data_IF_974068259783
#
_entry.id   IF_974068259783
#
_cell.length_a   1.000
_cell.length_b   1.000
_cell.length_c   1.000
_cell.angle_alpha   90.00
_cell.angle_beta   90.00
_cell.angle_gamma   90.00
#
_symmetry.space_group_name_H-M   'P 1'
#
loop_
_entity.id
_entity.type
_entity.pdbx_description
1 polymer ?
#
# COMPACT_ATOMS: atom_id res chain seq x y z
N UNK A 1 -1.60 -8.85 26.52
CA UNK A 1 -0.57 -10.00 26.13
C UNK A 1 -0.11 -9.91 24.78
N UNK A 2 1.14 -9.93 24.45
CA UNK A 2 1.79 -10.08 23.04
C UNK A 2 1.10 -12.03 22.46
N UNK A 3 1.20 -12.28 21.09
CA UNK A 3 0.37 -13.48 20.85
C UNK A 3 1.72 -14.60 21.37
N UNK A 4 0.76 -15.86 21.99
CA UNK A 4 1.51 -16.59 22.46
C UNK A 4 2.15 -17.48 21.23
N UNK A 5 3.62 -18.35 21.48
CA UNK A 5 3.69 -19.07 20.23
C UNK A 5 3.22 -19.76 19.62
N UNK A 6 2.12 -19.95 19.95
CA UNK A 6 1.26 -21.62 19.65
C UNK A 6 0.98 -21.74 18.71
N UNK A 7 0.39 -20.87 17.67
CA UNK A 7 -0.16 -20.92 16.42
C UNK A 7 1.17 -20.51 14.73
N UNK A 8 2.63 -20.47 15.54
CA UNK A 8 3.12 -20.43 14.66
C UNK A 8 3.98 -21.56 14.24
N UNK A 9 3.22 -22.38 14.33
CA UNK A 9 4.45 -23.85 14.04
C UNK A 9 5.02 -24.38 12.97
N UNK A 10 5.13 -23.64 11.61
CA UNK A 10 6.11 -23.75 10.58
C UNK A 10 6.24 -22.40 10.40
N UNK A 11 8.23 -22.38 10.55
CA UNK A 11 9.02 -20.81 9.94
C UNK A 11 9.25 -21.70 8.98
N UNK A 12 9.50 -20.97 7.87
CA UNK A 12 10.24 -20.70 6.56
C UNK A 12 10.91 -19.67 6.73
N UNK A 13 12.11 -19.87 6.54
CA UNK A 13 13.44 -19.06 6.89
C UNK A 13 13.71 -18.24 8.06
N UNK A 14 12.68 -18.50 9.13
CA UNK A 14 12.82 -17.57 10.04
C UNK A 14 11.49 -16.30 10.32
N UNK A 15 10.84 -16.90 9.36
CA UNK A 15 9.31 -16.10 9.23
C UNK A 15 8.16 -16.96 9.52
N UNK A 16 7.74 -16.45 10.41
CA UNK A 16 6.57 -17.27 10.93
C UNK A 16 5.36 -17.44 9.32
N UNK A 17 4.94 -18.91 9.55
CA UNK A 17 3.84 -19.35 7.93
C UNK A 17 2.64 -18.87 8.54
N UNK A 18 2.09 -18.07 8.01
CA UNK A 18 0.63 -17.52 8.22
C UNK A 18 0.07 -18.65 7.52
N UNK A 19 -1.15 -19.62 8.08
CA UNK A 19 -1.96 -20.44 8.38
C UNK A 19 -3.35 -19.71 8.11
N UNK A 20 -3.31 -18.64 8.27
CA UNK A 20 -4.85 -17.74 7.77
C UNK A 20 -4.54 -16.21 7.96
N UNK A 21 -5.23 -15.17 7.50
CA UNK A 21 -5.12 -13.72 7.21
C UNK A 21 -4.83 -12.96 9.25
N UNK A 22 -4.12 -12.37 9.14
CA UNK A 22 -4.30 -11.37 10.48
C UNK A 22 -5.34 -10.72 10.57
N UNK A 23 -6.29 -10.40 10.34
CA UNK A 23 -7.73 -10.39 10.39
C UNK A 23 -8.33 -11.10 11.17
N UNK A 24 -8.33 -12.48 11.05
CA UNK A 24 -8.62 -13.64 11.17
C UNK A 24 -8.27 -14.22 12.79
N UNK A 25 -6.55 -14.10 13.03
CA UNK A 25 -5.68 -14.15 13.75
C UNK A 25 -5.39 -13.26 15.09
N UNK A 26 -5.62 -12.20 14.26
CA UNK A 26 -6.17 -10.75 15.44
C UNK A 26 -7.39 -10.51 16.16
N UNK A 27 -8.24 -10.89 15.29
CA UNK A 27 -9.49 -11.03 16.08
C UNK A 27 -9.92 -11.72 17.19
N UNK A 28 -9.13 -13.22 16.99
CA UNK A 28 -9.46 -13.70 18.32
C UNK A 28 -8.58 -13.63 19.61
N UNK A 29 -7.76 -12.38 19.44
CA UNK A 29 -7.59 -11.67 20.60
C UNK A 29 -7.99 -10.62 20.58
N UNK A 30 -9.21 -10.30 20.10
CA UNK A 30 -9.66 -9.10 20.33
C UNK A 30 -8.84 -7.81 19.38
N UNK A 31 -8.37 -7.62 18.42
CA UNK A 31 -7.31 -6.58 18.23
C UNK A 31 -8.52 -6.72 16.46
N UNK A 32 -8.88 -5.42 16.12
CA UNK A 32 -10.24 -4.66 15.57
C UNK A 32 -9.22 -3.84 14.35
N UNK A 33 -8.48 -4.14 12.98
CA UNK A 33 -7.43 -3.76 12.47
C UNK A 33 -8.11 -2.36 11.51
N UNK A 34 -9.57 -2.63 11.04
CA UNK A 34 -10.54 -2.17 10.42
C UNK A 34 -10.79 -1.01 11.01
N UNK A 35 -11.30 -0.75 13.02
CA UNK A 35 -11.32 -0.02 13.79
C UNK A 35 -9.79 1.04 13.82
N UNK A 36 -8.57 0.57 13.63
CA UNK A 36 -7.52 0.74 14.07
C UNK A 36 -6.80 2.14 12.50
N UNK A 37 -7.30 0.98 11.09
CA UNK A 37 -7.44 1.93 9.90
C UNK A 37 -8.01 2.65 10.08
N UNK A 38 -9.24 2.78 10.44
CA UNK A 38 -9.91 4.30 10.95
C UNK A 38 -9.65 5.24 11.53
N UNK A 39 -9.12 5.03 13.16
CA UNK A 39 -8.03 5.99 13.78
C UNK A 39 -7.28 6.61 12.40
N UNK A 40 -6.50 5.83 12.12
CA UNK A 40 -4.85 6.37 11.48
C UNK A 40 -5.53 7.23 10.18
N UNK A 41 -6.60 6.86 9.56
CA UNK A 41 -7.83 7.77 8.45
C UNK A 41 -8.08 9.18 9.21
N UNK A 42 -8.69 9.11 10.04
CA UNK A 42 -9.74 10.53 10.28
C UNK A 42 -8.64 11.46 10.42
N UNK A 43 -7.83 12.25 10.03
CA UNK A 43 -7.32 12.90 9.57
C UNK A 43 -8.47 14.02 8.92
N UNK A 44 -8.76 15.37 9.63
CA UNK A 44 -9.40 16.27 9.46
C UNK A 44 -8.68 16.62 8.47
N UNK A 45 -9.80 17.71 7.48
CA UNK A 45 -9.50 18.75 6.52
C UNK A 45 -8.14 19.50 6.86
N UNK A 46 -8.52 20.23 8.38
CA UNK A 46 -7.44 21.31 8.69
C UNK A 46 -6.29 20.78 8.90
N UNK A 47 -6.13 19.26 9.67
CA UNK A 47 -4.92 18.75 9.92
C UNK A 47 -3.98 18.42 8.63
N UNK A 48 -5.10 17.89 7.52
CA UNK A 48 -4.16 17.81 6.27
C UNK A 48 -3.84 19.16 5.86
N UNK A 49 -4.81 20.42 5.85
CA UNK A 49 -3.63 21.51 5.13
C UNK A 49 -2.43 22.09 6.04
N UNK A 50 -2.38 21.97 8.04
CA UNK A 50 -1.22 21.81 8.45
C UNK A 50 -0.25 21.22 8.08
N UNK A 51 -0.50 19.66 8.12
CA UNK A 51 0.58 19.09 7.47
C UNK A 51 1.01 19.37 6.23
N UNK A 52 0.27 19.70 4.96
CA UNK A 52 1.18 20.48 3.82
C UNK A 52 1.95 21.50 3.89
N UNK A 53 1.02 22.49 5.01
CA UNK A 53 1.76 23.60 5.08
C UNK A 53 3.20 23.83 6.27
N UNK A 54 2.89 22.76 6.78
CA UNK A 54 4.47 22.15 7.59
C UNK A 54 5.95 21.33 6.54
N UNK A 55 5.22 20.69 5.79
CA UNK A 55 5.87 19.80 4.82
C UNK A 55 6.34 20.58 3.54
N UNK A 56 5.68 21.73 3.32
CA UNK A 56 5.74 22.37 2.37
C UNK A 56 4.86 21.54 0.78
N UNK A 57 4.12 20.70 1.01
CA UNK A 57 3.38 20.03 -0.35
C UNK A 57 2.52 18.72 0.29
N UNK A 58 1.66 18.69 -0.63
CA UNK A 58 0.39 17.63 -0.30
C UNK A 58 0.56 16.69 -0.73
N UNK A 59 0.60 15.36 0.86
CA UNK A 59 0.80 14.47 0.43
C UNK A 59 -0.36 13.61 0.13
N UNK A 60 -0.02 12.31 -0.70
CA UNK A 60 -1.06 11.53 -1.10
C UNK A 60 -1.32 10.62 0.34
N UNK A 61 -2.82 10.22 0.02
CA UNK A 61 -3.57 9.39 0.59
C UNK A 61 -3.14 8.22 0.55
N UNK A 62 -2.72 7.39 1.62
CA UNK A 62 -2.42 6.06 1.53
C UNK A 62 -3.43 5.02 1.25
N UNK A 63 -2.95 4.08 0.19
CA UNK A 63 -4.33 3.06 -0.49
C UNK A 63 -4.34 2.39 0.73
N UNK A 64 -5.48 0.93 0.08
CA UNK A 64 -5.84 -0.07 1.18
C UNK A 64 -4.77 -0.83 1.66
N UNK A 65 -3.91 -1.12 0.92
CA UNK A 65 -2.73 -1.91 1.53
C UNK A 65 -1.91 -1.43 1.70
N UNK A 66 -1.32 0.02 2.21
CA UNK A 66 -0.67 0.69 2.71
C UNK A 66 -1.38 1.01 4.32
N UNK A 67 -2.75 1.48 4.55
CA UNK A 67 -3.65 1.38 5.81
C UNK A 67 -3.68 0.17 6.09
N UNK A 68 -3.92 -0.93 5.83
CA UNK A 68 -3.63 -2.25 5.84
C UNK A 68 -2.30 -2.54 6.67
N UNK A 69 -1.50 -2.35 6.16
CA UNK A 69 -0.09 -2.03 6.82
C UNK A 69 0.10 -1.90 8.02
N UNK A 70 -0.18 0.01 7.87
CA UNK A 70 -0.42 0.70 9.11
C UNK A 70 -1.01 0.02 10.10
N UNK A 71 -2.07 -0.04 10.02
CA UNK A 71 -3.11 -0.71 11.16
C UNK A 71 -2.67 -2.04 11.84
N UNK A 72 -1.69 -2.94 11.04
CA UNK A 72 -1.35 -4.07 11.84
C UNK A 72 0.31 -4.46 12.21
N UNK A 73 1.13 -3.03 11.59
CA UNK A 73 2.49 -3.58 11.51
C UNK A 73 2.29 -3.34 13.17
N UNK A 74 1.83 -2.48 14.25
CA UNK A 74 1.85 -2.19 15.36
C UNK A 74 1.83 -3.68 16.14
N UNK A 75 1.45 -4.62 15.91
CA UNK A 75 1.21 -6.16 16.37
C UNK A 75 2.25 -7.22 15.86
N UNK A 76 2.70 -6.45 15.38
CA UNK A 76 3.76 -7.50 14.95
C UNK A 76 5.34 -6.59 15.68
N UNK A 77 5.24 -6.63 16.90
CA UNK A 77 6.63 -6.05 17.58
C UNK A 77 7.37 -7.07 17.78
N UNK A 78 8.84 -6.83 17.83
CA UNK A 78 9.42 -7.99 17.94
C UNK A 78 10.23 -8.28 16.37
N UNK A 79 9.49 -8.56 15.47
CA UNK A 79 10.23 -8.90 13.90
C UNK A 79 10.74 -7.59 13.44
N UNK A 80 12.29 -7.55 12.45
CA UNK A 80 12.68 -7.06 12.07
C UNK A 80 11.27 -6.40 10.86
N UNK A 81 11.60 -4.57 10.22
CA UNK A 81 10.79 -4.02 9.39
C UNK A 81 10.55 -4.49 8.56
N UNK A 82 11.36 -5.73 7.32
CA UNK A 82 11.37 -6.45 6.04
C UNK A 82 10.56 -7.74 6.70
N UNK A 83 10.75 -7.94 7.30
CA UNK A 83 10.13 -9.54 7.53
C UNK A 83 8.12 -9.45 8.47
N UNK A 84 8.06 -8.04 8.92
CA UNK A 84 7.13 -8.09 9.16
C UNK A 84 6.48 -7.31 8.04
N UNK A 85 6.73 -6.77 7.01
CA UNK A 85 5.97 -5.60 5.23
C UNK A 85 5.76 -7.36 4.70
N UNK A 86 6.87 -8.37 4.41
CA UNK A 86 6.86 -9.64 4.20
C UNK A 86 5.27 -10.12 4.82
N UNK A 87 5.73 -10.67 5.79
CA UNK A 87 4.60 -10.87 6.37
C UNK A 87 3.01 -10.69 6.26
N UNK A 88 2.69 -9.01 6.26
CA UNK A 88 1.81 -8.44 6.40
C UNK A 88 1.48 -8.50 4.36
N UNK A 89 2.37 -8.80 3.92
CA UNK A 89 2.05 -8.75 2.17
C UNK A 89 1.19 -10.16 1.96
N UNK A 90 1.85 -11.19 2.80
CA UNK A 90 1.41 -12.60 2.58
C UNK A 90 0.22 -12.29 3.08
N UNK A 91 -0.67 -12.20 3.98
CA UNK A 91 -1.70 -11.71 4.77
C UNK A 91 -2.54 -11.04 4.32
N UNK A 92 -2.13 -9.79 3.69
CA UNK A 92 -3.34 -9.73 2.83
C UNK A 92 -3.45 -9.97 1.30
N UNK A 93 -3.00 -11.45 0.84
CA UNK A 93 -3.22 -11.47 -0.26
C UNK A 93 -4.28 -12.67 0.52
N UNK A 94 -4.10 -13.36 1.12
CA UNK A 94 -5.06 -14.02 1.94
C UNK A 94 -6.22 -13.31 2.37
N UNK A 95 -6.31 -12.13 2.81
CA UNK A 95 -7.62 -11.64 3.14
C UNK A 95 -8.84 -11.47 2.06
N UNK A 96 -9.96 -11.30 2.64
CA UNK A 96 -11.18 -12.05 2.18
C UNK A 96 -11.65 -10.67 1.67
N UNK A 97 -12.31 -10.73 0.43
CA UNK A 97 -13.19 -9.65 -0.39
C UNK A 97 -13.46 -8.67 0.54
N UNK A 98 -13.75 -8.75 2.09
CA UNK A 98 -14.91 -8.12 2.79
C UNK A 98 -13.74 -6.78 3.22
N UNK A 99 -12.83 -7.23 3.75
CA UNK A 99 -11.94 -6.83 4.62
C UNK A 99 -11.48 -5.79 3.30
N UNK A 100 -10.86 -6.75 2.64
CA UNK A 100 -10.04 -6.00 1.16
C UNK A 100 -11.29 -3.84 1.00
N UNK A 101 -12.63 -4.98 0.80
CA UNK A 101 -13.73 -3.66 0.63
C UNK A 101 -13.22 -2.78 1.65
N UNK A 102 -13.28 -3.47 3.06
CA UNK A 102 -13.63 -2.05 4.23
C UNK A 102 -12.07 -1.35 4.22
N UNK A 103 -10.80 -1.61 3.90
CA UNK A 103 -9.64 -0.60 3.76
C UNK A 103 -9.73 0.00 2.20
N UNK A 104 -10.50 -0.53 1.31
CA UNK A 104 -11.16 0.35 0.22
C UNK A 104 -11.59 1.29 0.43
N UNK A 105 -12.89 1.29 1.12
CA UNK A 105 -13.77 2.42 1.85
C UNK A 105 -13.06 3.28 2.64
N UNK A 106 -12.33 2.73 3.75
CA UNK A 106 -11.22 3.99 4.25
C UNK A 106 -10.71 4.93 3.18
N UNK A 107 -10.03 4.26 2.16
CA UNK A 107 -9.20 4.62 1.51
C UNK A 107 -10.18 5.83 0.63
N UNK A 108 -11.47 5.44 0.05
CA UNK A 108 -12.21 6.81 -0.64
C UNK A 108 -12.59 7.56 0.30
N UNK A 109 -12.92 7.52 1.91
CA UNK A 109 -12.75 8.51 2.46
C UNK A 109 -11.75 9.32 2.68
N UNK A 110 -11.06 8.87 2.39
CA UNK A 110 -9.56 9.75 2.78
C UNK A 110 -9.29 10.51 1.72
N UNK A 111 -9.72 9.71 0.40
CA UNK A 111 -9.39 10.74 -1.02
C UNK A 111 -10.42 11.82 -0.44
N UNK A 112 -11.58 11.45 -0.59
CA UNK A 112 -12.96 12.54 -0.90
C UNK A 112 -12.21 13.66 0.84
N UNK A 113 -11.66 13.07 1.49
CA UNK A 113 -10.93 14.25 2.36
C UNK A 113 -9.68 15.30 1.99
N UNK A 114 -9.26 14.31 1.30
CA UNK A 114 -8.15 15.27 0.63
C UNK A 114 -8.47 16.31 -0.44
N UNK A 115 -9.61 16.10 -1.16
CA UNK A 115 -10.09 16.50 -2.27
C UNK A 115 -10.75 17.61 -1.44
N UNK A 116 -11.65 17.33 -0.55
CA UNK A 116 -12.03 18.68 0.03
C UNK A 116 -11.03 19.50 0.48
N UNK A 117 -9.90 19.58 1.30
CA UNK A 117 -8.75 19.83 1.92
C UNK A 117 -7.83 20.64 0.48
N UNK A 118 -7.89 20.24 -0.50
CA UNK A 118 -6.77 20.54 -1.56
C UNK A 118 -7.80 20.46 -2.89
N UNK A 119 -8.78 21.75 -3.12
CA UNK A 119 -9.66 21.19 -4.65
C UNK A 119 -9.11 21.68 -5.85
N UNK A 120 -7.83 22.39 -5.38
CA UNK A 120 -7.06 22.56 -6.50
C UNK A 120 -5.87 22.31 -7.16
N UNK A 121 -5.61 21.14 -6.02
CA UNK A 121 -4.98 19.82 -6.34
C UNK A 121 -4.46 19.07 -7.86
N UNK A 122 -4.05 18.41 -8.31
CA UNK A 122 -4.10 17.18 -9.47
C UNK A 122 -4.47 16.60 -8.81
N UNK A 123 -4.25 16.10 -7.27
CA UNK A 123 -5.04 15.01 -7.06
C UNK A 123 -6.37 14.93 -6.40
N UNK A 124 -7.05 16.46 -6.56
CA UNK A 124 -8.06 16.57 -6.40
C UNK A 124 -9.16 16.71 -7.67
N UNK A 125 -8.56 16.87 -8.56
CA UNK A 125 -8.81 16.51 -9.92
C UNK A 125 -9.72 15.20 -10.06
N UNK A 126 -10.89 14.53 -9.79
CA UNK A 126 -11.50 14.16 -10.47
C UNK A 126 -11.95 14.77 -11.61
N UNK A 127 -11.23 14.01 -12.68
CA UNK A 127 -11.59 14.19 -13.91
C UNK A 127 -12.68 14.01 -14.26
N UNK A 128 -13.77 15.22 -13.85
CA UNK A 128 -15.18 15.84 -14.30
C UNK A 128 -14.80 15.54 -15.57
N UNK A 129 -16.16 14.77 -16.29
CA UNK A 129 -16.49 14.37 -17.90
C UNK A 129 -15.23 13.65 -18.75
N UNK A 130 -15.22 12.15 -18.58
CA UNK A 130 -15.37 11.70 -19.49
C UNK A 130 -16.84 11.58 -19.95
N UNK A 131 -17.17 13.28 -20.77
CA UNK A 131 -18.44 12.73 -21.58
C UNK A 131 -18.44 12.22 -23.07
N UNK A 132 -18.66 10.95 -22.92
CA UNK A 132 -18.69 9.64 -24.04
C UNK A 132 -19.84 10.50 -24.37
N UNK A 133 -19.72 11.31 -25.24
CA UNK A 133 -20.59 11.95 -26.50
C UNK A 133 -20.02 11.10 -27.88
N UNK A 134 -20.55 9.83 -28.08
CA UNK A 134 -20.72 9.54 -29.10
C UNK A 134 -19.20 8.54 -29.44
N UNK A 135 -18.90 7.63 -30.27
CA UNK A 135 -18.73 6.90 -31.52
C UNK A 135 -17.19 7.11 -31.86
N UNK A 136 -15.83 5.73 -31.70
CA UNK A 136 -16.34 5.35 -32.14
C UNK A 136 -15.31 3.54 -31.48
N UNK A 137 -15.94 2.70 -32.03
CA UNK A 137 -15.30 1.18 -31.84
C UNK A 137 -13.96 0.28 -32.69
N UNK A 138 -12.77 0.98 -32.81
CA UNK A 138 -11.71 0.90 -33.54
C UNK A 138 -10.31 0.59 -32.64
N UNK A 139 -9.64 -0.43 -31.97
CA UNK A 139 -8.02 -0.54 -31.64
C UNK A 139 -7.58 0.23 -30.39
N UNK A 140 -7.35 -0.63 -29.43
CA UNK A 140 -6.36 0.02 -28.81
C UNK A 140 -5.80 -1.87 -28.41
N UNK A 141 -4.52 -2.05 -29.30
CA UNK A 141 -4.09 -3.31 -29.03
C UNK A 141 -3.04 -3.31 -27.48
N UNK A 142 -3.22 -4.08 -26.69
CA UNK A 142 -1.97 -4.99 -25.71
C UNK A 142 -1.46 -3.51 -25.02
N UNK A 143 -1.60 -3.41 -23.88
CA UNK A 143 -0.81 -2.60 -22.57
C UNK A 143 -0.26 -3.72 -21.75
N UNK A 144 0.93 -4.60 -22.07
CA UNK A 144 1.21 -5.63 -20.74
C UNK A 144 2.59 -4.75 -20.55
N UNK A 145 2.10 -4.13 -19.14
CA UNK A 145 2.97 -3.38 -18.27
C UNK A 145 4.21 -4.31 -17.81
N UNK A 146 5.21 -4.81 -18.16
CA UNK A 146 6.01 -5.52 -17.60
C UNK A 146 6.73 -4.30 -17.55
N UNK A 147 7.39 -3.62 -16.50
CA UNK A 147 8.51 -2.35 -16.05
C UNK A 147 9.15 -3.15 -14.96
N UNK A 148 10.25 -4.02 -15.06
CA UNK A 148 11.10 -3.94 -14.12
C UNK A 148 12.44 -4.52 -15.37
N UNK A 149 12.93 -3.09 -16.30
CA UNK A 149 14.67 -2.78 -17.01
C UNK A 149 15.28 -3.05 -15.85
N UNK A 150 16.45 -3.60 -15.50
CA UNK A 150 17.58 -3.48 -14.82
C UNK A 150 18.07 -2.89 -15.64
N UNK A 151 18.90 -1.53 -15.19
CA UNK A 151 20.18 -0.91 -15.84
C UNK A 151 21.76 -2.12 -15.30
N UNK A 152 21.58 -2.39 -16.27
CA UNK A 152 23.07 -3.15 -16.58
C UNK A 152 24.53 -2.01 -17.03
N UNK A 153 25.34 -1.60 -15.93
CA UNK A 153 25.93 -0.76 -16.25
C UNK A 153 27.14 -1.27 -17.64
N UNK A 154 27.74 -0.83 -18.94
CA UNK A 154 28.82 -1.42 -19.25
C UNK A 154 29.78 -1.16 -18.96
N UNK A 155 30.64 -1.90 -18.19
CA UNK A 155 31.92 -2.05 -18.20
C UNK A 155 32.65 -1.72 -19.42
N UNK A 156 33.92 -0.47 -19.61
CA UNK A 156 34.82 -0.34 -20.20
C UNK A 156 35.43 -1.06 -20.41
N UNK A 157 35.89 -1.82 -22.09
CA UNK A 157 36.90 -2.27 -22.38
C UNK A 157 38.28 -1.96 -22.24
N UNK A 158 38.47 -2.56 -21.82
CA UNK A 158 40.45 -2.26 -21.78
C UNK A 158 40.83 -2.32 -23.16
N UNK A 159 41.54 -1.52 -23.75
CA UNK A 159 42.27 -1.49 -25.16
C UNK A 159 43.89 -2.00 -24.87
N UNK A 160 44.22 -2.95 -24.44
CA UNK A 160 45.12 -3.28 -25.12
C UNK A 160 45.76 -3.97 -26.18
N UNK A 161 46.81 -2.80 -27.02
CA UNK A 161 47.80 -3.01 -27.78
C UNK A 161 47.54 -3.76 -29.43
N UNK A 162 48.45 -2.52 -29.96
CA UNK A 162 49.50 -3.50 -30.97
C UNK A 162 50.43 -2.44 -31.91
N UNK A 163 51.65 -1.58 -31.61
CA UNK A 163 52.69 -1.98 -33.06
C UNK A 163 52.25 -1.09 -33.83
N UNK A 164 52.74 -0.20 -34.05
CA UNK A 164 54.16 0.05 -35.00
C UNK A 164 55.44 1.29 -34.78
#
# INVERSE_FOLDING_TARGET
MPPTAAELEQTQDGIPVLTKPLSELLAAQGFDGIAEAIKIAKKSVEKRRLEAQVDGKVKRPPNSFVLYRSAYLGTLKGLRLHEATTLLAKSWAMECDSVKEAFRNIWKMENLVLAQAFPDSDFGRNKKANMDKSLHPQAFPNFIRNRRLKKTIPVPQERANRKS
#
